data_IF_284048187948
#
_entry.id   IF_284048187948
#
_cell.length_a   1.000
_cell.length_b   1.000
_cell.length_c   1.000
_cell.angle_alpha   90.00
_cell.angle_beta   90.00
_cell.angle_gamma   90.00
#
_symmetry.space_group_name_H-M   'P 1'
#
loop_
_entity.id
_entity.type
_entity.pdbx_description
1 polymer ?
#
# COMPACT_ATOMS: atom_id res chain seq x y z
N UNK A 1 -45.33 28.61 -8.24
CA UNK A 1 -43.99 28.89 -7.78
C UNK A 1 -43.70 27.70 -6.55
N UNK A 2 -45.15 26.73 -6.10
CA UNK A 2 -44.47 25.60 -5.66
C UNK A 2 -44.10 24.38 -6.33
N UNK A 3 -44.26 24.47 -7.84
CA UNK A 3 -43.30 23.80 -8.48
C UNK A 3 -42.05 23.68 -8.48
N UNK A 4 -41.43 24.57 -8.92
CA UNK A 4 -40.16 24.80 -9.19
C UNK A 4 -38.95 24.63 -7.86
N UNK A 5 -39.46 24.83 -6.76
CA UNK A 5 -38.91 24.41 -5.48
C UNK A 5 -39.40 22.60 -5.11
N UNK A 6 -39.57 21.87 -5.86
CA UNK A 6 -39.50 20.33 -5.96
C UNK A 6 -38.35 20.11 -6.88
N UNK A 7 -38.54 20.41 -8.01
CA UNK A 7 -37.41 20.33 -8.94
C UNK A 7 -36.07 20.59 -8.23
N UNK A 8 -35.95 21.75 -7.69
CA UNK A 8 -34.58 22.36 -7.29
C UNK A 8 -34.08 21.02 -5.88
N UNK A 9 -35.34 20.84 -5.38
CA UNK A 9 -34.54 19.69 -4.12
C UNK A 9 -34.23 18.49 -4.96
N UNK A 10 -34.94 18.11 -5.59
CA UNK A 10 -34.93 16.72 -6.45
C UNK A 10 -33.17 16.90 -7.06
N UNK A 11 -32.41 17.82 -7.50
CA UNK A 11 -31.44 18.11 -8.17
C UNK A 11 -30.61 18.10 -6.91
N UNK A 12 -30.51 18.97 -5.65
CA UNK A 12 -29.59 18.51 -4.75
C UNK A 12 -29.49 16.86 -4.15
N UNK A 13 -30.50 16.24 -4.23
CA UNK A 13 -30.71 14.56 -3.50
C UNK A 13 -29.32 13.76 -4.57
N UNK A 14 -29.49 14.62 -5.98
CA UNK A 14 -28.55 13.34 -6.91
C UNK A 14 -27.33 13.90 -6.98
N UNK A 15 -26.74 14.57 -6.45
CA UNK A 15 -25.16 15.11 -5.64
C UNK A 15 -24.61 14.54 -4.92
N UNK A 16 -25.59 13.98 -4.01
CA UNK A 16 -24.97 13.74 -2.57
C UNK A 16 -24.45 12.19 -2.23
N UNK A 17 -24.46 11.22 -3.64
CA UNK A 17 -24.48 9.83 -3.78
C UNK A 17 -22.75 9.26 -3.79
N UNK A 18 -21.95 10.57 -4.08
CA UNK A 18 -20.50 10.17 -4.48
C UNK A 18 -20.03 11.04 -2.65
N UNK A 19 -19.80 11.18 -1.83
CA UNK A 19 -19.51 11.22 -0.63
C UNK A 19 -19.79 9.50 -0.26
N UNK A 20 -18.77 8.34 -0.46
CA UNK A 20 -18.32 7.40 -0.31
C UNK A 20 -17.50 7.42 0.88
N UNK A 21 -17.27 7.34 1.91
CA UNK A 21 -16.36 7.42 2.69
C UNK A 21 -15.02 6.82 2.71
N UNK A 22 -13.64 7.17 2.30
CA UNK A 22 -13.10 6.82 2.41
C UNK A 22 -11.95 5.58 3.04
N UNK A 23 -12.29 4.50 2.84
CA UNK A 23 -12.13 3.80 3.80
C UNK A 23 -10.69 3.23 4.17
N UNK A 24 -9.57 3.71 5.23
CA UNK A 24 -8.51 3.07 5.50
C UNK A 24 -8.15 2.16 4.89
N UNK A 25 -7.02 2.11 4.18
CA UNK A 25 -7.13 0.76 3.54
C UNK A 25 -5.91 -0.30 5.05
N UNK A 26 -6.70 -1.65 5.26
CA UNK A 26 -5.58 -2.06 6.69
C UNK A 26 -4.04 -2.57 5.88
N UNK A 27 -3.45 -1.97 6.64
CA UNK A 27 -1.87 -2.37 5.97
C UNK A 27 -1.26 -3.57 6.82
N UNK A 28 -0.89 -4.61 5.94
CA UNK A 28 -0.18 -4.51 4.53
C UNK A 28 -1.55 -5.40 3.69
N UNK A 29 -1.96 -4.39 2.49
CA UNK A 29 -3.37 -5.01 1.42
C UNK A 29 -2.79 -6.02 0.57
N UNK A 30 -0.74 -5.77 0.16
CA UNK A 30 -0.62 -6.53 -0.84
C UNK A 30 0.97 -6.88 -0.37
N UNK A 31 1.64 -7.94 -0.97
CA UNK A 31 2.95 -8.12 -0.68
C UNK A 31 3.95 -7.40 -0.33
N UNK A 32 4.47 -6.87 0.76
CA UNK A 32 5.93 -5.77 0.83
C UNK A 32 7.08 -6.31 -0.33
N UNK A 33 7.79 -5.06 -0.82
CA UNK A 33 8.93 -5.46 -1.37
C UNK A 33 9.83 -4.82 -0.25
N UNK A 34 10.97 -5.78 0.07
CA UNK A 34 12.37 -5.27 0.90
C UNK A 34 13.05 -5.19 -0.15
N UNK A 35 13.87 -4.02 -0.03
CA UNK A 35 14.97 -3.22 -1.44
C UNK A 35 16.23 -3.73 -0.20
N UNK A 36 17.23 -4.52 -0.64
CA UNK A 36 18.11 -4.60 -0.14
C UNK A 36 19.65 -4.00 -0.74
N UNK A 37 20.54 -3.00 -0.88
CA UNK A 37 21.12 -2.64 -1.81
C UNK A 37 22.64 -3.57 -1.47
N UNK A 38 22.63 -4.78 -1.58
CA UNK A 38 23.63 -5.81 -1.89
C UNK A 38 23.81 -6.68 -3.12
N UNK A 39 24.86 -6.91 -3.53
CA UNK A 39 24.96 -8.61 -3.88
C UNK A 39 24.09 -9.59 -3.23
N UNK A 40 23.22 -10.50 -4.13
CA UNK A 40 22.44 -11.84 -3.81
C UNK A 40 23.44 -12.32 -3.10
N UNK A 41 22.57 -13.29 -2.31
CA UNK A 41 23.76 -14.10 -1.26
C UNK A 41 25.24 -13.93 0.17
N UNK A 42 25.31 -12.28 -0.76
CA UNK A 42 26.26 -11.36 0.63
C UNK A 42 25.51 -11.79 2.10
N UNK A 43 26.23 -11.41 3.31
CA UNK A 43 25.44 -11.13 4.72
C UNK A 43 24.51 -10.74 4.74
N UNK A 44 24.48 -9.24 4.57
CA UNK A 44 23.23 -8.14 4.63
C UNK A 44 21.74 -8.65 3.68
N UNK A 45 21.78 -9.89 2.72
CA UNK A 45 20.78 -10.67 1.75
C UNK A 45 20.23 -11.93 2.86
N UNK A 46 21.45 -12.75 3.32
CA UNK A 46 21.17 -13.46 3.63
C UNK A 46 20.57 -13.11 5.20
N UNK A 47 20.64 -12.25 6.16
CA UNK A 47 20.16 -11.62 7.16
C UNK A 47 19.04 -10.68 6.37
N UNK A 48 18.71 -10.04 5.63
CA UNK A 48 17.26 -9.62 4.87
C UNK A 48 16.28 -10.80 5.12
N UNK A 49 16.50 -11.40 4.34
CA UNK A 49 15.53 -12.80 3.48
C UNK A 49 15.24 -13.88 5.01
N UNK A 50 16.06 -13.67 6.04
CA UNK A 50 15.75 -13.80 7.63
C UNK A 50 14.42 -13.43 8.29
N UNK A 51 14.86 -12.06 7.98
CA UNK A 51 14.14 -10.74 9.00
C UNK A 51 12.48 -10.91 7.92
N UNK A 52 12.71 -10.52 6.68
CA UNK A 52 11.80 -11.12 5.43
C UNK A 52 10.41 -12.12 6.05
N UNK A 53 11.30 -13.26 6.05
CA UNK A 53 10.55 -14.70 6.81
C UNK A 53 9.98 -14.46 7.70
N UNK A 54 10.58 -13.57 8.89
CA UNK A 54 9.40 -13.60 10.41
C UNK A 54 8.48 -12.29 10.33
N UNK A 55 8.65 -11.34 9.14
CA UNK A 55 7.69 -10.46 9.02
C UNK A 55 6.84 -10.55 8.20
N UNK A 56 6.76 -11.46 7.69
CA UNK A 56 6.22 -12.50 6.53
C UNK A 56 4.92 -13.33 7.60
N UNK A 57 5.31 -13.96 8.62
CA UNK A 57 4.44 -14.21 9.55
C UNK A 57 3.99 -13.94 10.50
N UNK A 58 4.62 -12.49 10.67
CA UNK A 58 3.71 -11.38 12.11
C UNK A 58 2.59 -10.65 11.06
N UNK A 59 2.95 -10.41 9.64
CA UNK A 59 1.84 -9.42 9.06
C UNK A 59 0.91 -9.77 8.64
N UNK A 60 0.92 -11.61 8.35
CA UNK A 60 0.05 -12.12 7.30
C UNK A 60 0.44 -11.97 5.72
N UNK A 61 1.57 -11.47 5.94
CA UNK A 61 1.71 -10.82 4.05
C UNK A 61 2.91 -11.30 3.67
N UNK A 62 3.14 -11.54 2.47
CA UNK A 62 4.71 -11.61 1.63
C UNK A 62 5.26 -10.94 2.01
N UNK A 63 7.11 -10.96 2.49
CA UNK A 63 7.99 -9.68 2.44
C UNK A 63 8.71 -10.64 1.40
N UNK A 64 8.91 -10.24 0.68
CA UNK A 64 9.59 -10.69 -0.88
C UNK A 64 11.03 -9.34 -0.85
N UNK A 65 12.48 -9.90 -0.60
CA UNK A 65 13.82 -9.43 -0.51
C UNK A 65 13.99 -8.92 -2.11
N UNK A 66 14.28 -8.22 -2.78
CA UNK A 66 14.31 -7.52 -4.09
C UNK A 66 15.97 -7.23 -3.65
N UNK A 67 17.04 -7.53 -4.20
CA UNK A 67 18.50 -6.83 -4.36
C UNK A 67 18.62 -6.17 -5.03
N UNK A 68 18.61 -4.78 -4.99
CA UNK A 68 19.80 -3.64 -6.17
C UNK A 68 20.48 -3.04 -5.51
N UNK A 69 21.44 -3.87 -6.21
CA UNK A 69 23.20 -2.89 -5.67
C UNK A 69 23.05 -1.84 -6.65
N UNK A 70 23.52 -0.97 -5.99
CA UNK A 70 24.12 0.41 -6.44
C UNK A 70 25.14 1.34 -5.47
N UNK A 71 25.92 2.59 -6.05
CA UNK A 71 26.43 3.47 -4.95
C UNK A 71 26.69 2.94 -3.67
N UNK A 72 26.93 1.78 -3.58
CA UNK A 72 27.51 0.74 -1.92
C UNK A 72 26.49 1.15 -0.59
N UNK A 73 25.00 1.35 -1.18
CA UNK A 73 24.02 1.06 -0.28
C UNK A 73 23.18 2.57 -0.46
N UNK A 74 23.33 3.59 -1.45
CA UNK A 74 22.90 4.93 -1.89
C UNK A 74 21.46 4.55 -2.89
N UNK A 75 21.67 3.30 -3.48
CA UNK A 75 20.27 3.23 -4.51
C UNK A 75 20.22 1.66 -3.76
N UNK A 76 18.68 1.43 -3.72
CA UNK A 76 17.72 0.50 -3.21
C UNK A 76 16.80 0.94 -3.83
#
# INVERSE_FOLDING_TARGET
>A
MRLATHTMLAALCGAQCHLAPALAQEYPDRPIRMLTPSLPGGAPDVGARVVAERLSVRLGQKVVVENRAGAGGVIA
#
